data_IF_412427305425
#
_entry.id   IF_412427305425
#
_cell.length_a   1.000
_cell.length_b   1.000
_cell.length_c   1.000
_cell.angle_alpha   90.00
_cell.angle_beta   90.00
_cell.angle_gamma   90.00
#
_symmetry.space_group_name_H-M   'P 1'
#
loop_
_entity.id
_entity.type
_entity.pdbx_description
1 polymer ?
#
# COMPACT_ATOMS: atom_id res chain seq x y z
N UNK A 1 2.29 -18.24 -0.51
CA UNK A 1 1.38 -18.92 -1.95
C UNK A 1 1.30 -17.39 -2.45
N UNK A 2 1.23 -16.90 -3.62
CA UNK A 2 0.62 -15.79 -4.38
C UNK A 2 0.04 -16.61 -5.54
N UNK A 3 -1.67 -15.54 -5.70
CA UNK A 3 -2.20 -16.09 -6.81
C UNK A 3 -1.13 -15.81 -8.61
N UNK A 4 -1.98 -16.73 -9.33
CA UNK A 4 -1.07 -16.89 -10.71
C UNK A 4 -2.09 -15.47 -11.36
N UNK A 5 -1.39 -14.36 -12.04
CA UNK A 5 -2.14 -13.34 -12.60
C UNK A 5 -1.60 -13.05 -14.06
N UNK A 6 -2.08 -12.38 -15.26
CA UNK A 6 -1.46 -12.07 -16.19
C UNK A 6 -1.21 -11.02 -16.08
N UNK A 7 0.36 -10.47 -16.31
CA UNK A 7 0.77 -9.56 -16.56
C UNK A 7 0.43 -8.77 -17.11
N UNK A 8 1.13 -7.36 -17.94
CA UNK A 8 0.94 -7.18 -18.98
C UNK A 8 2.28 -7.48 -19.69
N UNK A 9 3.49 -7.19 -18.98
CA UNK A 9 4.82 -8.51 -19.44
C UNK A 9 4.46 -8.77 -20.11
N UNK A 10 5.24 -9.14 -21.41
CA UNK A 10 5.25 -10.04 -22.35
C UNK A 10 7.01 -10.43 -22.73
N UNK A 11 7.17 -9.55 -22.33
CA UNK A 11 9.18 -9.68 -22.98
C UNK A 11 9.73 -11.15 -22.32
N UNK A 12 11.22 -11.34 -22.43
CA UNK A 12 11.65 -12.11 -21.60
C UNK A 12 12.01 -12.11 -20.32
N UNK A 13 12.67 -12.72 -19.03
CA UNK A 13 12.39 -12.79 -18.15
C UNK A 13 14.04 -12.33 -17.56
N UNK A 14 14.21 -11.10 -16.72
CA UNK A 14 15.31 -10.57 -16.64
C UNK A 14 16.13 -11.61 -15.18
N UNK A 15 17.16 -11.22 -14.80
CA UNK A 15 18.10 -11.60 -14.06
C UNK A 15 17.87 -11.83 -12.61
N UNK A 16 16.96 -10.70 -12.46
CA UNK A 16 16.25 -10.58 -11.24
C UNK A 16 15.29 -11.29 -10.97
N UNK A 17 14.20 -11.27 -12.07
CA UNK A 17 13.25 -12.47 -11.95
C UNK A 17 13.51 -13.59 -11.90
N UNK A 18 14.35 -13.99 -12.62
CA UNK A 18 14.64 -15.47 -12.76
C UNK A 18 15.08 -15.96 -11.43
N UNK A 19 16.07 -15.28 -10.34
CA UNK A 19 16.66 -15.46 -9.60
C UNK A 19 15.56 -15.41 -8.67
N UNK A 20 14.41 -14.85 -8.40
CA UNK A 20 12.99 -14.97 -7.09
C UNK A 20 12.44 -16.24 -7.57
N UNK A 21 12.65 -16.40 -9.12
CA UNK A 21 11.48 -17.85 -9.43
C UNK A 21 12.38 -19.27 -8.88
N UNK A 22 14.04 -18.98 -9.46
CA UNK A 22 14.31 -20.09 -8.79
C UNK A 22 14.72 -20.20 -7.29
N UNK A 23 14.20 -19.51 -6.39
CA UNK A 23 14.21 -18.78 -5.08
C UNK A 23 13.10 -19.43 -4.28
N UNK A 24 12.27 -19.68 -5.25
CA UNK A 24 10.61 -19.41 -4.85
C UNK A 24 10.61 -20.60 -3.41
N UNK A 25 10.75 -21.38 -2.84
CA UNK A 25 11.22 -22.29 -2.02
C UNK A 25 12.11 -21.53 -0.77
N UNK A 26 12.66 -21.19 -1.00
CA UNK A 26 13.54 -19.96 0.23
C UNK A 26 12.98 -18.88 0.40
N UNK A 27 12.18 -18.52 -0.66
CA UNK A 27 11.95 -17.27 -0.09
C UNK A 27 10.43 -17.34 0.57
N UNK A 28 9.81 -18.24 0.18
CA UNK A 28 8.37 -18.37 0.95
C UNK A 28 9.09 -19.40 2.76
N UNK A 29 9.98 -20.06 2.42
CA UNK A 29 10.46 -20.13 4.43
C UNK A 29 11.11 -18.76 4.56
N UNK A 30 11.66 -18.32 4.50
CA UNK A 30 11.82 -17.01 4.73
C UNK A 30 11.11 -15.97 5.51
N UNK A 31 9.52 -15.72 4.53
CA UNK A 31 8.38 -15.38 5.21
C UNK A 31 7.89 -15.60 5.86
N UNK A 32 7.70 -17.37 6.33
CA UNK A 32 7.27 -17.59 7.50
C UNK A 32 8.31 -17.84 8.55
N UNK A 33 9.28 -17.76 8.39
CA UNK A 33 10.09 -17.11 9.58
C UNK A 33 9.47 -15.71 10.26
N UNK A 34 9.80 -15.04 9.46
CA UNK A 34 9.61 -13.35 9.49
C UNK A 34 8.27 -13.13 10.07
N UNK A 35 6.91 -14.18 9.88
CA UNK A 35 5.63 -14.30 10.35
C UNK A 35 5.26 -14.73 11.34
N UNK A 36 6.62 -15.57 12.18
CA UNK A 36 6.68 -15.91 13.22
C UNK A 36 7.02 -14.92 14.44
N UNK A 37 7.96 -13.85 13.70
CA UNK A 37 8.18 -13.30 14.70
C UNK A 37 7.43 -11.69 14.81
N UNK A 38 6.20 -11.09 14.05
CA UNK A 38 6.16 -10.24 13.28
C UNK A 38 4.84 -10.22 12.69
N UNK A 39 3.85 -9.12 13.39
CA UNK A 39 2.30 -9.28 13.30
C UNK A 39 1.98 -8.83 11.73
N UNK A 40 1.30 -9.58 10.88
CA UNK A 40 1.07 -8.78 9.63
C UNK A 40 0.13 -7.31 9.88
N UNK A 41 -0.31 -6.54 9.10
CA UNK A 41 -1.46 -5.79 9.11
C UNK A 41 -2.42 -6.55 8.39
N UNK A 42 -3.55 -5.59 8.95
CA UNK A 42 -4.93 -6.57 8.48
C UNK A 42 -5.21 -6.54 7.02
N UNK A 43 -4.85 -5.43 6.44
CA UNK A 43 -4.43 -5.73 5.10
C UNK A 43 -3.83 -4.18 4.15
N UNK A 44 -3.10 -4.31 3.38
CA UNK A 44 -3.05 -3.21 2.42
C UNK A 44 -3.12 -3.08 1.32
N UNK A 45 -2.64 -2.28 0.44
CA UNK A 45 -2.62 -1.94 -0.88
C UNK A 45 -1.13 -1.57 -1.14
N UNK A 46 -0.32 -1.79 -1.95
CA UNK A 46 1.43 -2.05 -2.17
C UNK A 46 1.42 -1.34 -3.87
N UNK A 47 1.34 -0.28 -3.90
CA UNK A 47 1.54 0.38 -5.41
C UNK A 47 3.16 0.04 -5.67
N UNK A 48 3.59 -0.68 -7.39
CA UNK A 48 4.86 -1.26 -7.28
C UNK A 48 5.35 -0.38 -8.48
N UNK A 49 6.45 -0.60 -9.03
CA UNK A 49 6.74 0.06 -10.51
C UNK A 49 7.62 -1.20 -11.00
N UNK A 50 7.69 -1.52 -12.09
CA UNK A 50 8.66 -2.32 -12.70
C UNK A 50 9.20 -1.82 -14.02
N UNK A 51 10.46 -1.52 -13.65
CA UNK A 51 11.15 -0.59 -14.42
C UNK A 51 12.27 -0.99 -15.57
N UNK A 52 12.11 -2.68 -15.08
CA UNK A 52 12.69 -3.49 -16.14
C UNK A 52 14.23 -3.83 -15.17
N UNK A 53 14.93 -3.24 -15.09
CA UNK A 53 16.05 -2.89 -14.63
C UNK A 53 16.07 -2.92 -12.87
N UNK A 54 14.93 -2.62 -12.19
CA UNK A 54 13.93 -2.45 -10.78
C UNK A 54 12.72 -2.73 -10.28
N UNK A 55 12.57 -3.44 -9.77
CA UNK A 55 11.25 -3.55 -9.22
C UNK A 55 10.93 -2.92 -7.88
N UNK A 56 9.91 -2.24 -7.35
CA UNK A 56 9.95 -1.54 -6.21
C UNK A 56 8.82 -1.25 -5.97
N UNK A 57 8.42 -1.36 -4.81
CA UNK A 57 7.43 -0.53 -3.89
C UNK A 57 7.46 1.19 -4.22
N UNK A 58 6.59 1.64 -3.95
CA UNK A 58 6.44 3.13 -4.25
C UNK A 58 5.68 4.06 -3.70
N UNK A 59 4.13 2.95 -3.05
CA UNK A 59 3.50 3.86 -2.21
C UNK A 59 3.08 2.00 -1.69
N UNK A 60 2.78 2.34 -0.26
CA UNK A 60 2.31 1.39 1.11
C UNK A 60 0.93 1.79 1.90
N UNK A 61 -0.15 1.24 1.04
CA UNK A 61 -1.43 2.46 1.90
C UNK A 61 -1.81 1.28 2.95
N UNK A 62 -2.08 1.30 4.12
CA UNK A 62 -2.39 0.52 5.51
C UNK A 62 -4.12 0.80 5.58
N UNK A 63 -4.72 1.41 4.94
CA UNK A 63 -6.14 2.19 4.51
C UNK A 63 -6.06 1.66 2.93
N UNK A 64 -6.38 0.35 2.20
CA UNK A 64 -6.53 0.48 1.10
C UNK A 64 -7.53 0.87 0.32
N UNK A 65 -8.13 1.48 -0.53
CA UNK A 65 -9.49 1.66 -1.36
C UNK A 65 -9.06 0.66 -2.70
N UNK A 66 -10.46 0.74 -3.17
CA UNK A 66 -10.01 0.30 -4.83
C UNK A 66 -10.50 -1.26 -4.40
N UNK A 67 -10.90 -1.97 -3.64
CA UNK A 67 -11.44 -3.33 -3.51
C UNK A 67 -12.47 -3.97 -4.19
N UNK A 68 -13.31 -2.43 -4.79
CA UNK A 68 -14.02 -3.11 -5.80
C UNK A 68 -13.59 -3.45 -7.38
N UNK A 69 -12.46 -3.17 -7.43
CA UNK A 69 -11.66 -3.55 -8.60
C UNK A 69 -11.28 -4.99 -8.51
N UNK A 70 -11.27 -5.94 -7.31
CA UNK A 70 -11.18 -7.25 -7.45
C UNK A 70 -12.09 -8.11 -8.20
N UNK A 71 -11.40 -8.98 -8.88
CA UNK A 71 -12.62 -9.45 -9.65
C UNK A 71 -12.98 -10.97 -8.52
N UNK A 72 -14.34 -11.21 -9.52
CA UNK A 72 -15.08 -12.58 -8.29
C UNK A 72 -14.33 -13.60 -8.09
N UNK A 73 -13.13 -13.67 -9.22
CA UNK A 73 -12.42 -14.92 -8.97
C UNK A 73 -11.31 -14.80 -7.95
N UNK A 74 -11.02 -13.28 -7.83
CA UNK A 74 -9.96 -13.08 -6.43
C UNK A 74 -10.64 -12.90 -5.04
N UNK A 75 -12.03 -13.08 -5.17
CA UNK A 75 -12.38 -12.90 -4.09
C UNK A 75 -12.80 -14.19 -2.32
N UNK A 76 -12.31 -15.70 -3.28
CA UNK A 76 -12.15 -16.24 -2.49
C UNK A 76 -11.07 -16.24 -1.90
N UNK A 77 -10.34 -15.91 -2.39
CA UNK A 77 -8.33 -15.74 -1.89
C UNK A 77 -9.07 -14.39 -0.53
N UNK A 78 -9.45 -13.49 -0.99
CA UNK A 78 -9.72 -12.54 -0.05
C UNK A 78 -10.36 -12.73 1.41
N UNK A 79 -11.42 -13.61 0.95
CA UNK A 79 -12.42 -14.18 1.76
C UNK A 79 -11.56 -15.25 2.84
N UNK A 80 -11.14 -16.50 2.34
CA UNK A 80 -10.10 -17.13 3.21
C UNK A 80 -9.01 -16.18 4.18
N UNK A 81 -8.27 -15.41 3.27
CA UNK A 81 -7.18 -15.00 4.05
C UNK A 81 -8.22 -13.29 5.41
N UNK A 82 -9.10 -12.95 5.15
CA UNK A 82 -10.29 -12.66 5.93
C UNK A 82 -10.40 -13.82 7.40
N UNK A 83 -10.77 -14.99 6.64
CA UNK A 83 -11.09 -15.35 8.22
C UNK A 83 -9.66 -15.61 9.04
N UNK A 84 -8.55 -16.49 8.19
CA UNK A 84 -7.60 -16.71 8.40
C UNK A 84 -6.73 -15.16 9.77
N UNK A 85 -7.37 -14.05 8.87
CA UNK A 85 -7.01 -12.73 10.04
C UNK A 85 -7.79 -12.41 11.22
N UNK A 86 -9.32 -13.02 10.98
CA UNK A 86 -9.95 -12.43 12.34
C UNK A 86 -9.91 -13.55 13.29
N UNK A 87 -9.54 -15.01 13.03
CA UNK A 87 -9.30 -16.05 13.51
C UNK A 87 -8.04 -15.83 14.47
N UNK A 88 -7.46 -15.13 13.83
CA UNK A 88 -5.83 -14.52 15.16
C UNK A 88 -6.10 -13.98 15.94
N UNK A 89 -6.96 -12.39 15.36
CA UNK A 89 -7.38 -11.28 16.33
C UNK A 89 -8.14 -11.06 17.08
N UNK A 90 -9.55 -12.60 17.15
CA UNK A 90 -10.45 -12.08 17.34
C UNK A 90 -11.41 -13.51 17.02
N UNK A 91 -11.49 -14.46 17.64
CA UNK A 91 -11.85 -15.60 17.19
C UNK A 91 -13.31 -15.52 17.29
N UNK A 92 -14.08 -15.16 18.26
CA UNK A 92 -14.90 -15.01 18.99
C UNK A 92 -15.70 -14.06 18.27
N UNK A 93 -15.54 -13.21 17.00
CA UNK A 93 -16.07 -11.82 16.35
C UNK A 93 -17.10 -12.41 15.73
N UNK A 94 -18.16 -12.11 16.22
CA UNK A 94 -19.78 -11.57 15.85
C UNK A 94 -19.82 -10.52 14.40
N UNK A 95 -19.58 -9.78 15.05
CA UNK A 95 -19.65 -8.22 14.31
C UNK A 95 -18.76 -7.05 14.46
N UNK A 96 -18.25 -7.15 13.18
CA UNK A 96 -17.40 -6.07 12.13
C UNK A 96 -17.88 -4.58 11.82
N UNK A 97 -17.49 -3.40 12.50
CA UNK A 97 -18.01 -2.29 12.09
C UNK A 97 -16.98 -1.51 11.15
N UNK A 98 -17.56 -1.25 9.87
CA UNK A 98 -16.11 -0.29 8.95
C UNK A 98 -16.25 0.80 9.45
N UNK A 99 -15.10 1.54 9.68
CA UNK A 99 -15.72 3.17 10.10
C UNK A 99 -14.70 3.88 8.69
N UNK A 100 -15.65 3.93 7.55
CA UNK A 100 -15.25 4.42 6.71
C UNK A 100 -14.01 6.48 6.51
N UNK A 101 -13.94 6.38 5.46
CA UNK A 101 -13.44 7.89 5.10
C UNK A 101 -15.04 8.95 5.12
N UNK A 102 -14.68 10.15 5.89
CA UNK A 102 -15.39 11.15 5.94
C UNK A 102 -16.14 11.67 4.56
N UNK A 103 -17.23 12.38 4.51
CA UNK A 103 -17.61 13.22 3.28
C UNK A 103 -17.77 11.78 1.97
N UNK A 104 -18.04 10.68 2.01
CA UNK A 104 -18.72 9.61 1.13
C UNK A 104 -19.32 9.88 0.14
N UNK A 105 -19.61 10.40 -1.05
CA UNK A 105 -20.51 11.04 -1.57
C UNK A 105 -20.12 10.17 -3.29
N UNK A 106 -18.87 9.74 -3.25
CA UNK A 106 -18.80 8.92 -4.80
C UNK A 106 -19.17 7.15 -5.20
N UNK A 107 -19.62 7.38 -6.24
CA UNK A 107 -20.32 6.33 -6.34
C UNK A 107 -19.12 4.66 -6.08
N UNK A 108 -18.21 5.45 -6.72
CA UNK A 108 -17.10 3.99 -6.41
C UNK A 108 -16.30 3.83 -4.85
N UNK A 109 -16.82 4.92 -3.95
CA UNK A 109 -16.65 4.89 -2.63
C UNK A 109 -17.20 3.83 -1.81
N UNK A 110 -18.52 4.16 -2.33
CA UNK A 110 -19.98 3.05 -2.02
C UNK A 110 -19.49 1.81 -2.68
N UNK A 111 -18.90 1.90 -3.88
CA UNK A 111 -18.91 0.10 -4.08
C UNK A 111 -17.71 -0.33 -3.65
N UNK A 112 -16.48 0.44 -3.20
CA UNK A 112 -15.44 -0.31 -1.96
C UNK A 112 -15.76 -0.71 -1.27
N UNK A 113 -17.17 0.10 -0.61
CA UNK A 113 -17.13 -0.55 1.10
C UNK A 113 -17.99 -1.77 0.59
N UNK A 114 -19.42 -1.57 -0.29
CA UNK A 114 -20.30 -2.86 -0.54
C UNK A 114 -18.97 -4.26 -0.30
N UNK A 115 -17.84 -3.89 -1.52
CA UNK A 115 -17.13 -5.14 -1.89
C UNK A 115 -16.55 -5.60 -0.32
N UNK A 116 -15.52 -4.83 0.47
CA UNK A 116 -15.82 -5.10 1.40
C UNK A 116 -16.47 -5.75 2.94
N UNK A 117 -17.65 -5.00 2.70
CA UNK A 117 -19.15 -5.78 3.91
C UNK A 117 -18.57 -6.91 3.13
N UNK A 118 -18.97 -7.37 1.47
CA UNK A 118 -19.18 -8.79 1.17
C UNK A 118 -17.93 -9.78 1.50
N UNK A 119 -16.84 -9.65 1.21
CA UNK A 119 -15.57 -10.02 1.59
C UNK A 119 -15.42 -10.33 3.17
N UNK A 120 -16.37 -9.33 4.21
CA UNK A 120 -16.06 -10.22 5.74
C UNK A 120 -17.58 -11.16 6.11
N UNK A 121 -18.26 -10.81 5.29
CA UNK A 121 -19.63 -11.19 5.45
C UNK A 121 -19.47 -12.45 5.04
N UNK A 122 -18.95 -13.07 4.04
CA UNK A 122 -18.76 -14.27 3.12
C UNK A 122 -17.63 -15.13 4.59
N UNK A 123 -16.76 -14.21 4.80
CA UNK A 123 -15.91 -14.55 5.92
C UNK A 123 -16.87 -15.01 7.66
N UNK A 124 -18.07 -14.76 7.49
CA UNK A 124 -18.46 -15.00 8.66
C UNK A 124 -18.82 -13.72 9.76
N UNK A 125 -18.88 -12.47 9.42
CA UNK A 125 -18.97 -12.02 10.14
C UNK A 125 -20.39 -11.31 9.69
N UNK A 126 -20.86 -10.41 10.71
CA UNK A 126 -21.88 -9.72 10.77
C UNK A 126 -20.99 -7.92 10.49
N UNK A 127 -21.57 -7.68 9.13
CA UNK A 127 -20.37 -6.46 8.85
C UNK A 127 -21.75 -5.21 8.82
N UNK A 128 -21.23 -3.75 9.44
CA UNK A 128 -22.07 -2.60 9.29
C UNK A 128 -21.09 -1.27 8.86
N UNK A 129 -21.34 -0.72 8.66
CA UNK A 129 -20.71 0.94 8.19
C UNK A 129 -21.50 1.95 9.43
N UNK A 130 -20.10 2.64 10.10
CA UNK A 130 -20.71 3.35 11.12
C UNK A 130 -19.44 5.16 10.75
N UNK A 131 -19.75 5.80 10.31
CA UNK A 131 -19.35 6.92 10.29
C UNK A 131 -19.32 7.62 10.89
N UNK A 132 -17.93 8.20 11.59
CA UNK A 132 -17.49 8.91 12.14
C UNK A 132 -17.75 10.72 11.91
N UNK A 133 -18.35 11.10 11.16
CA UNK A 133 -18.27 12.29 10.61
C UNK A 133 -19.10 12.78 11.46
N UNK A 134 -18.51 14.14 12.32
CA UNK A 134 -19.91 15.01 13.17
C UNK A 134 -21.05 15.56 12.17
N UNK A 135 -20.54 15.47 11.57
CA UNK A 135 -21.94 16.21 9.98
C UNK A 135 -22.87 14.64 10.09
N UNK A 136 -22.45 13.97 9.70
CA UNK A 136 -23.43 12.73 9.70
C UNK A 136 -24.47 12.10 10.89
N UNK A 137 -25.37 12.81 11.05
CA UNK A 137 -26.31 12.43 11.89
C UNK A 137 -27.47 11.52 11.54
N UNK A 138 -27.98 11.26 10.66
CA UNK A 138 -28.73 9.58 10.66
C UNK A 138 -28.46 8.69 9.88
N UNK A 139 -28.64 7.86 10.08
CA UNK A 139 -28.74 6.58 8.95
C UNK A 139 -29.27 6.66 7.20
N UNK A 140 -28.13 6.03 6.09
CA UNK A 140 -28.94 6.47 4.98
C UNK A 140 -28.19 5.63 3.98
N UNK A 141 -29.56 5.29 3.58
CA UNK A 141 -29.07 3.87 2.75
C UNK A 141 -28.62 4.22 1.16
N UNK A 142 -28.02 3.78 0.12
CA UNK A 142 -26.85 4.55 -0.85
C UNK A 142 -27.49 3.48 -1.63
N UNK A 143 -28.11 3.42 -2.54
CA UNK A 143 -28.32 2.61 -3.74
C UNK A 143 -27.41 2.43 -4.78
N UNK A 144 -26.59 1.52 -5.19
CA UNK A 144 -25.64 0.91 -5.95
C UNK A 144 -25.86 0.94 -7.27
N UNK A 145 -25.58 1.08 -8.58
CA UNK A 145 -26.26 0.67 -9.83
C UNK A 145 -26.12 -0.53 -10.49
N UNK A 146 -25.72 -1.78 -9.53
CA UNK A 146 -25.55 -3.07 -9.59
C UNK A 146 -26.72 -3.62 -8.78
N UNK A 147 -27.34 -2.97 -8.26
CA UNK A 147 -28.83 -3.01 -7.35
C UNK A 147 -28.19 -3.63 -6.07
N UNK A 148 -26.82 -3.25 -5.58
CA UNK A 148 -26.84 -3.62 -4.21
C UNK A 148 -27.37 -2.62 -3.23
N UNK A 149 -26.76 -2.30 -1.90
CA UNK A 149 -27.09 -1.08 -1.21
C UNK A 149 -26.12 -1.14 -0.18
N UNK A 150 -25.62 -0.19 0.43
CA UNK A 150 -24.88 0.54 1.14
C UNK A 150 -25.91 1.04 2.45
N UNK A 151 -25.61 0.90 3.61
CA UNK A 151 -26.37 1.49 4.80
C UNK A 151 -25.36 2.27 5.70
N UNK A 152 -25.21 3.31 5.90
CA UNK A 152 -24.29 3.75 6.70
C UNK A 152 -25.08 5.00 7.67
N UNK A 153 -24.45 4.45 9.07
CA UNK A 153 -25.12 4.90 9.96
C UNK A 153 -24.21 5.91 10.99
N UNK A 154 -24.63 6.89 11.78
CA UNK A 154 -23.54 7.34 12.86
C UNK A 154 -22.99 6.40 13.90
N UNK A 155 -21.79 6.49 13.99
CA UNK A 155 -21.33 5.35 14.86
C UNK A 155 -20.92 6.38 16.16
N UNK A 156 -21.55 5.69 17.18
CA UNK A 156 -21.89 6.08 18.92
C UNK A 156 -20.66 5.52 19.64
N UNK A 157 -20.09 6.61 20.22
CA UNK A 157 -19.28 6.06 21.62
C UNK A 157 -20.33 5.68 22.55
N UNK A 158 -20.51 4.71 23.02
CA UNK A 158 -21.41 3.95 24.21
C UNK A 158 -20.34 3.16 25.73
N UNK A 159 -19.91 4.42 26.31
CA UNK A 159 -19.16 4.18 27.75
C UNK A 159 -17.50 4.12 26.91
N UNK A 160 -17.11 3.10 26.83
CA UNK A 160 -15.80 2.43 26.00
C UNK A 160 -15.47 1.71 24.58
N UNK A 161 -16.64 1.63 24.03
CA UNK A 161 -16.88 1.11 23.16
C UNK A 161 -17.56 2.13 21.66
N UNK A 162 -17.09 1.78 20.58
CA UNK A 162 -17.68 2.62 19.72
C UNK A 162 -18.99 1.27 18.78
N UNK A 163 -19.79 1.41 18.61
CA UNK A 163 -20.41 0.77 18.18
C UNK A 163 -21.94 1.37 17.08
N UNK A 164 -22.60 0.56 16.71
CA UNK A 164 -23.98 1.83 16.32
C UNK A 164 -25.40 1.63 17.08
N UNK A 165 -26.56 1.85 17.14
CA UNK A 165 -27.69 1.83 17.57
C UNK A 165 -27.99 0.17 17.43
N UNK A 166 -28.00 -0.53 18.79
CA UNK A 166 -28.60 -2.34 18.38
C UNK A 166 -27.32 -3.03 17.92
N UNK A 167 -26.01 -2.03 17.85
CA UNK A 167 -24.71 -3.01 17.11
C UNK A 167 -23.31 -2.40 17.70
N UNK A 168 -23.26 -3.79 18.28
CA UNK A 168 -21.99 -3.71 19.54
C UNK A 168 -20.63 -4.58 19.11
N UNK A 169 -19.56 -4.31 17.72
CA UNK A 169 -18.62 -4.51 17.53
C UNK A 169 -17.38 -4.91 18.36
N UNK A 170 -17.25 -6.26 18.32
CA UNK A 170 -15.53 -6.60 18.84
C UNK A 170 -14.42 -6.10 18.13
N UNK A 171 -14.51 -5.64 16.70
CA UNK A 171 -13.64 -5.66 16.03
C UNK A 171 -14.03 -4.07 15.12
N UNK A 172 -13.41 -3.09 14.94
CA UNK A 172 -13.66 -1.99 14.19
C UNK A 172 -12.19 -1.78 13.03
N UNK A 173 -12.99 -2.56 11.92
CA UNK A 173 -12.18 -2.02 10.56
C UNK A 173 -12.26 -0.35 10.39
N UNK A 174 -10.99 0.90 10.48
CA UNK A 174 -10.71 1.31 9.71
C UNK A 174 -10.46 1.49 8.95
N UNK A 175 -10.85 1.70 7.66
CA UNK A 175 -10.84 2.19 6.15
C UNK A 175 -10.96 3.97 6.18
N UNK A 176 -10.13 4.38 6.92
CA UNK A 176 -10.15 6.11 6.87
C UNK A 176 -8.96 6.33 7.59
N UNK A 177 -7.96 7.19 7.20
CA UNK A 177 -6.78 7.36 7.19
C UNK A 177 -6.58 8.47 8.17
N UNK A 178 -7.47 8.66 8.65
CA UNK A 178 -7.54 9.91 9.84
C UNK A 178 -6.61 11.04 9.47
N UNK A 179 -6.64 11.90 8.53
CA UNK A 179 -5.84 12.70 8.07
C UNK A 179 -5.92 14.02 8.64
N UNK A 180 -6.65 13.95 9.36
CA UNK A 180 -7.00 15.75 10.35
C UNK A 180 -6.41 15.02 11.88
N UNK A 181 -6.27 13.51 11.91
CA UNK A 181 -6.03 12.99 13.67
C UNK A 181 -7.09 12.13 14.05
N UNK A 182 -6.40 11.13 14.73
CA UNK A 182 -7.72 10.29 15.42
C UNK A 182 -8.63 11.24 16.20
N UNK A 183 -9.76 11.19 16.09
CA UNK A 183 -10.67 11.95 17.19
C UNK A 183 -11.21 10.96 18.27
N UNK A 184 -11.61 11.67 19.46
CA UNK A 184 -11.66 11.06 20.69
C UNK A 184 -12.75 10.35 20.86
N UNK A 185 -13.98 9.82 19.82
CA UNK A 185 -14.59 8.54 19.82
C UNK A 185 -13.77 7.27 19.18
N UNK A 186 -12.21 7.49 18.78
CA UNK A 186 -11.44 6.16 18.74
C UNK A 186 -10.49 5.81 19.50
N UNK A 187 -10.16 6.67 20.55
CA UNK A 187 -8.99 7.11 21.44
C UNK A 187 -9.62 5.53 22.88
N UNK A 188 -8.41 5.33 23.55
CA UNK A 188 -9.09 4.65 24.77
C UNK A 188 -10.14 3.51 24.58
N UNK A 189 -10.15 2.78 23.35
CA UNK A 189 -11.13 1.87 23.05
C UNK A 189 -9.70 0.34 23.66
N UNK A 190 -10.21 0.39 24.90
CA UNK A 190 -9.43 -0.84 25.31
C UNK A 190 -9.94 -2.80 24.93
N UNK A 191 -11.49 -2.52 24.70
CA UNK A 191 -12.57 -3.55 24.83
C UNK A 191 -12.45 -4.06 23.01
N UNK A 192 -12.18 -3.16 22.37
CA UNK A 192 -12.25 -3.56 20.68
C UNK A 192 -11.10 -3.47 19.96
N UNK A 193 -10.93 -4.10 19.43
CA UNK A 193 -9.58 -4.74 18.13
C UNK A 193 -9.68 -3.15 16.75
N UNK A 194 -8.84 -2.21 16.78
CA UNK A 194 -8.93 -1.20 15.80
C UNK A 194 -8.16 -1.43 15.02
N UNK A 195 -7.99 -1.81 13.65
CA UNK A 195 -7.70 -2.48 12.70
C UNK A 195 -7.89 -1.67 10.85
N UNK A 196 -5.96 -0.96 11.08
CA UNK A 196 -5.03 -0.55 11.36
C UNK A 196 -5.36 -0.36 12.77
N UNK A 197 -4.04 -0.15 14.11
CA UNK A 197 -4.37 0.15 15.11
C UNK A 197 -3.84 1.79 14.96
N UNK A 198 -4.48 3.40 15.60
CA UNK A 198 -4.33 4.28 15.40
C UNK A 198 -2.95 4.52 15.20
N UNK A 199 -1.57 4.54 15.40
CA UNK A 199 -0.69 5.06 15.05
C UNK A 199 -0.41 4.90 13.50
N UNK A 200 -0.86 3.54 12.67
CA UNK A 200 -1.24 3.41 11.54
C UNK A 200 -1.20 4.91 10.76
N UNK A 201 -1.79 5.67 11.38
CA UNK A 201 -2.90 7.66 10.98
C UNK A 201 -1.62 7.98 11.08
N UNK A 202 -1.81 9.49 10.47
CA UNK A 202 -0.47 10.22 9.62
C UNK A 202 -0.26 11.24 10.78
N UNK A 203 -0.67 11.15 11.81
CA UNK A 203 -0.24 11.22 13.22
C UNK A 203 0.73 10.90 13.69
N UNK A 204 1.06 10.29 14.09
CA UNK A 204 1.84 9.06 14.12
C UNK A 204 3.09 8.52 13.05
N UNK A 205 2.29 8.15 12.01
CA UNK A 205 3.19 7.56 10.75
C UNK A 205 3.63 8.14 10.05
N UNK A 206 5.10 7.93 9.55
CA UNK A 206 6.30 8.80 8.87
C UNK A 206 6.62 7.70 7.60
N UNK A 207 6.13 8.37 6.52
CA UNK A 207 6.66 7.61 5.19
C UNK A 207 8.52 7.07 5.39
N UNK A 208 9.03 8.51 5.84
CA UNK A 208 10.50 7.89 5.95
C UNK A 208 10.59 6.96 7.07
N UNK A 209 10.05 6.59 8.22
CA UNK A 209 9.82 5.63 8.99
C UNK A 209 9.76 3.80 8.04
N UNK A 210 8.70 4.17 7.51
CA UNK A 210 8.23 2.81 6.56
C UNK A 210 9.78 2.61 6.00
N UNK A 211 10.13 3.62 4.65
CA UNK A 211 11.36 3.76 3.95
C UNK A 211 12.37 2.81 4.35
N UNK A 212 12.81 3.05 5.62
CA UNK A 212 14.26 2.63 6.22
C UNK A 212 13.92 1.21 7.17
N UNK A 213 12.90 0.98 7.59
CA UNK A 213 12.40 -0.29 7.73
C UNK A 213 12.10 -1.12 6.15
N UNK A 214 11.79 -0.81 5.47
CA UNK A 214 11.69 -1.34 3.97
C UNK A 214 13.34 -1.71 3.72
N UNK A 215 14.00 -0.64 3.79
CA UNK A 215 15.83 -0.69 3.49
C UNK A 215 16.36 -1.74 4.47
N UNK A 216 15.81 -2.07 5.37
CA UNK A 216 16.50 -2.65 6.37
C UNK A 216 15.80 -4.39 6.14
N UNK A 217 14.80 -5.04 5.95
CA UNK A 217 14.20 -5.88 5.18
C UNK A 217 15.07 -5.99 3.80
N UNK A 218 14.67 -4.86 3.21
CA UNK A 218 15.42 -5.35 1.67
C UNK A 218 17.10 -5.91 1.48
N UNK A 219 17.73 -5.06 2.97
CA UNK A 219 19.02 -5.76 2.86
C UNK A 219 19.18 -6.99 3.39
N UNK A 220 18.44 -7.53 4.25
CA UNK A 220 18.31 -9.16 4.78
C UNK A 220 17.96 -9.90 3.61
N UNK A 221 16.87 -9.48 2.72
CA UNK A 221 15.95 -10.08 1.67
C UNK A 221 16.90 -10.62 0.31
N UNK A 222 17.77 -9.27 0.12
CA UNK A 222 19.00 -9.14 -1.08
C UNK A 222 20.27 -9.93 -0.56
N UNK A 223 20.43 -10.30 0.96
CA UNK A 223 21.80 -10.89 1.58
C UNK A 223 20.94 -12.74 0.85
N UNK A 224 19.67 -12.96 1.15
CA UNK A 224 19.14 -14.21 1.39
C UNK A 224 19.17 -14.87 -0.15
N UNK A 225 19.39 -13.75 -1.12
CA UNK A 225 18.84 -14.07 -2.43
C UNK A 225 20.02 -14.10 -3.17
N UNK A 226 21.14 -13.12 -2.80
CA UNK A 226 22.45 -12.66 -3.18
C UNK A 226 22.29 -11.49 -4.60
N UNK A 227 21.17 -10.77 -3.89
CA UNK A 227 21.14 -9.86 -4.82
C UNK A 227 21.44 -8.08 -4.12
N UNK A 228 21.88 -7.30 -5.13
CA UNK A 228 21.57 -5.55 -4.77
C UNK A 228 20.20 -5.59 -4.44
N UNK A 229 20.45 -5.00 -2.86
CA UNK A 229 18.92 -5.01 -2.17
C UNK A 229 18.19 -3.33 -3.34
N UNK A 230 19.00 -3.07 -3.84
CA UNK A 230 18.70 -1.36 -4.28
C UNK A 230 17.54 -1.59 -5.57
N UNK A 231 18.04 -2.89 -6.15
CA UNK A 231 17.13 -3.38 -7.29
C UNK A 231 15.70 -3.67 -6.94
N UNK A 232 15.25 -3.75 -5.60
CA UNK A 232 13.95 -3.43 -4.58
C UNK A 232 13.85 -2.80 -4.11
N UNK A 233 14.60 -1.74 -3.35
CA UNK A 233 14.63 -0.41 -2.80
C UNK A 233 14.50 0.10 -3.18
N UNK A 234 13.90 1.42 -3.64
CA UNK A 234 14.22 2.69 -3.67
C UNK A 234 15.17 3.91 -2.77
N UNK A 235 16.20 4.49 -2.87
CA UNK A 235 17.08 5.11 -2.12
C UNK A 235 16.33 6.42 -1.74
N UNK A 236 15.82 6.60 -0.52
CA UNK A 236 15.31 7.76 -0.14
C UNK A 236 15.75 8.77 0.95
N UNK A 237 15.96 9.54 1.09
CA UNK A 237 15.88 10.67 2.21
C UNK A 237 14.94 11.70 3.11
N UNK A 238 15.00 11.56 4.15
CA UNK A 238 13.93 13.22 4.66
C UNK A 238 15.03 13.85 4.90
N UNK A 239 13.83 14.97 5.13
CA UNK A 239 13.85 16.39 5.00
C UNK A 239 13.01 17.26 5.68
N UNK A 240 13.21 17.84 6.70
CA UNK A 240 12.65 19.08 8.01
C UNK A 240 12.93 20.51 7.16
N UNK A 241 12.23 21.09 7.53
CA UNK A 241 11.80 22.42 6.87
C UNK A 241 13.03 23.20 7.68
N UNK A 242 13.73 24.36 7.20
CA UNK A 242 15.00 24.86 7.67
C UNK A 242 14.12 26.34 8.98
N UNK A 243 14.58 26.38 10.09
CA UNK A 243 14.03 27.20 10.89
C UNK A 243 13.42 28.64 10.80
N UNK A 244 14.24 29.09 9.48
CA UNK A 244 13.73 30.15 9.03
C UNK A 244 13.00 30.88 7.63
N UNK A 245 12.41 31.58 7.13
CA UNK A 245 11.61 31.72 6.22
C UNK A 245 13.02 31.80 5.27
N UNK A 246 14.22 32.12 5.26
CA UNK A 246 15.18 32.30 3.88
C UNK A 246 15.87 30.93 3.87
N UNK A 247 15.65 30.09 4.98
CA UNK A 247 16.19 28.77 4.76
C UNK A 247 15.54 27.23 4.87
N UNK A 248 14.26 27.86 4.36
CA UNK A 248 13.16 26.42 4.44
C UNK A 248 13.26 25.76 3.64
N UNK A 249 14.25 25.88 2.40
CA UNK A 249 14.38 24.53 1.77
C UNK A 249 16.17 24.08 1.49
N UNK A 250 16.43 24.70 2.25
CA UNK A 250 17.88 24.29 2.19
C UNK A 250 17.69 23.10 2.53
N UNK A 251 17.55 21.97 3.27
CA UNK A 251 17.04 20.54 3.57
C UNK A 251 16.93 19.83 2.78
N UNK A 252 15.64 20.42 2.35
CA UNK A 252 15.41 19.61 0.64
C UNK A 252 16.17 19.55 0.06
N UNK A 253 16.78 20.78 -0.35
CA UNK A 253 17.95 20.91 -1.53
C UNK A 253 18.65 19.88 -1.28
N UNK A 254 19.27 19.75 -0.24
CA UNK A 254 20.60 19.12 0.16
C UNK A 254 20.02 17.33 0.13
N UNK A 255 18.90 16.97 0.35
CA UNK A 255 18.27 15.68 0.26
C UNK A 255 17.90 15.38 -1.01
N UNK A 256 17.36 16.38 -2.22
CA UNK A 256 17.24 16.07 -3.44
C UNK A 256 18.66 15.84 -4.21
N UNK A 257 19.45 16.65 -4.06
CA UNK A 257 21.18 16.47 -4.31
C UNK A 257 21.91 15.30 -3.68
N UNK A 258 21.63 14.66 -2.39
CA UNK A 258 21.96 13.92 -2.14
C UNK A 258 21.55 12.34 -2.88
N UNK A 259 20.77 12.58 -2.85
CA UNK A 259 19.42 11.08 -3.63
C UNK A 259 19.97 11.38 -4.84
N UNK A 260 19.82 12.06 -6.01
CA UNK A 260 19.77 11.91 -7.85
C UNK A 260 21.61 11.58 -7.22
N UNK A 261 22.76 11.87 -6.81
CA UNK A 261 24.28 11.77 -6.27
C UNK A 261 24.31 9.97 -5.97
N UNK A 262 23.36 9.44 -5.27
CA UNK A 262 23.16 8.39 -4.45
C UNK A 262 22.61 7.63 -5.90
N UNK A 263 21.58 7.65 -6.59
CA UNK A 263 20.99 7.41 -7.99
C UNK A 263 21.56 7.26 -9.11
N UNK A 264 22.11 8.03 -9.79
CA UNK A 264 23.22 8.48 -10.66
C UNK A 264 24.52 7.29 -10.33
N UNK A 265 24.88 6.97 -9.86
CA UNK A 265 26.18 6.21 -9.20
C UNK A 265 25.48 4.70 -9.33
N UNK A 266 24.01 4.69 -8.74
CA UNK A 266 23.79 3.24 -9.40
C UNK A 266 23.50 3.06 -10.61
N UNK A 267 22.95 4.04 -11.40
CA UNK A 267 22.71 3.98 -12.93
C UNK A 267 24.32 3.64 -13.91
N UNK A 268 25.21 4.30 -12.89
CA UNK A 268 26.81 3.98 -13.19
C UNK A 268 27.14 2.45 -13.58
N UNK A 269 26.89 2.37 -12.02
CA UNK A 269 27.11 0.70 -11.97
C UNK A 269 26.15 -0.43 -12.74
N UNK A 270 25.11 -0.08 -13.17
CA UNK A 270 24.54 -1.27 -14.08
C UNK A 270 24.38 -0.73 -15.17
N UNK A 271 25.05 0.53 -15.88
CA UNK A 271 24.95 0.54 -17.32
C UNK A 271 23.97 1.39 -17.69
N UNK A 272 23.22 1.83 -16.58
CA UNK A 272 21.43 2.16 -17.50
C UNK A 272 21.62 3.85 -17.85
N UNK A 273 21.24 3.99 -19.08
CA UNK A 273 21.23 5.68 -19.91
C UNK A 273 20.19 6.14 -19.30
N UNK A 274 19.12 5.86 -18.53
CA UNK A 274 18.08 6.80 -18.36
C UNK A 274 18.57 7.75 -17.11
N UNK A 275 17.58 9.03 -17.45
CA UNK A 275 18.02 10.21 -16.74
C UNK A 275 17.17 10.19 -15.19
N UNK A 276 18.48 10.17 -14.38
CA UNK A 276 17.63 9.82 -13.04
C UNK A 276 16.57 11.09 -12.18
N UNK A 277 15.53 11.10 -11.81
CA UNK A 277 14.79 11.72 -11.01
C UNK A 277 14.57 11.53 -9.47
N UNK A 278 13.87 12.17 -9.27
CA UNK A 278 13.40 12.22 -7.52
C UNK A 278 12.07 12.39 -7.72
N UNK A 279 11.52 11.83 -6.52
CA UNK A 279 9.78 12.48 -6.38
C UNK A 279 10.07 12.36 -4.60
N UNK A 280 9.13 14.04 -4.96
CA UNK A 280 8.69 14.29 -3.12
C UNK A 280 7.54 14.23 -2.98
N UNK A 281 7.76 13.81 -1.61
CA UNK A 281 6.66 13.69 -0.97
C UNK A 281 6.28 13.90 0.17
N UNK A 282 4.94 14.44 0.79
CA UNK A 282 4.94 15.22 2.45
C UNK A 282 5.28 13.40 3.26
N UNK A 283 5.88 13.84 3.82
CA UNK A 283 6.69 12.57 5.06
C UNK A 283 5.64 11.93 6.08
N UNK A 284 4.73 12.75 6.37
CA UNK A 284 3.45 12.64 7.57
C UNK A 284 1.35 12.94 6.84
N UNK A 285 1.99 12.41 4.86
CA UNK A 285 0.31 12.69 4.92
C UNK A 285 0.64 11.95 3.55
N UNK A 286 -0.75 11.73 3.16
CA UNK A 286 -1.21 11.05 1.91
C UNK A 286 -0.74 11.65 0.92
N UNK A 287 -0.71 11.26 -0.86
CA UNK A 287 -0.28 12.17 -1.51
C UNK A 287 -1.29 13.33 -1.95
N UNK A 288 -2.52 13.07 -1.63
CA UNK A 288 -3.35 14.39 -1.79
C UNK A 288 -2.34 15.69 -1.41
N UNK A 289 -1.67 15.71 0.06
CA UNK A 289 -0.74 16.64 0.30
C UNK A 289 0.24 17.26 -0.88
N UNK A 290 -0.18 16.40 -2.19
CA UNK A 290 0.81 16.82 -3.17
C UNK A 290 2.15 16.06 -3.36
N UNK A 291 2.13 15.91 -4.81
CA UNK A 291 3.51 14.87 -5.11
C UNK A 291 4.01 16.18 -5.89
N UNK A 292 5.67 15.92 -6.23
CA UNK A 292 6.68 16.41 -6.66
C UNK A 292 7.33 16.22 -7.73
N UNK A 293 8.06 15.97 -8.84
CA UNK A 293 8.58 15.42 -9.29
C UNK A 293 10.24 16.53 -9.99
N UNK A 294 11.43 15.85 -9.74
CA UNK A 294 12.24 16.88 -10.08
C UNK A 294 13.16 15.83 -10.60
N UNK A 295 14.36 16.24 -11.82
CA UNK A 295 15.27 16.10 -12.55
C UNK A 295 16.89 16.76 -12.11
N UNK A 296 16.49 17.98 -11.44
CA UNK A 296 17.50 18.62 -11.26
C UNK A 296 16.90 19.45 -9.92
N UNK A 297 18.16 19.78 -8.96
CA UNK A 297 17.80 20.62 -7.96
C UNK A 297 17.63 21.66 -7.98
N UNK A 298 17.84 22.44 -9.24
CA UNK A 298 17.25 24.12 -9.85
C UNK A 298 16.03 24.67 -9.95
N UNK A 299 15.25 23.32 -9.89
CA UNK A 299 13.63 23.42 -10.58
C UNK A 299 12.73 23.35 -9.53
N UNK A 300 13.54 23.43 -7.76
CA UNK A 300 13.17 23.43 -6.61
C UNK A 300 12.49 24.83 -6.75
N UNK A 301 13.14 25.81 -6.74
CA UNK A 301 12.30 27.11 -6.63
C UNK A 301 11.38 27.52 -7.49
N UNK A 302 11.08 26.84 -8.79
CA UNK A 302 10.18 27.14 -9.50
C UNK A 302 9.07 26.25 -8.88
N UNK A 303 9.18 25.15 -8.70
CA UNK A 303 8.19 24.57 -8.33
C UNK A 303 7.27 24.61 -7.02
N UNK A 304 8.23 25.74 -6.28
CA UNK A 304 8.11 26.46 -5.04
C UNK A 304 6.93 27.73 -4.83
N UNK A 305 7.45 28.54 -5.97
CA UNK A 305 6.98 29.48 -6.75
C UNK A 305 5.34 29.09 -7.07
N UNK A 306 5.37 27.99 -7.70
CA UNK A 306 3.94 27.31 -8.55
C UNK A 306 3.13 26.69 -7.42
N UNK A 307 3.06 26.23 -6.24
CA UNK A 307 2.75 26.13 -5.28
C UNK A 307 2.72 24.54 -5.11
N UNK A 308 3.78 23.73 -6.53
CA UNK A 308 3.59 22.31 -6.61
C UNK A 308 4.11 21.36 -5.63
N UNK A 309 5.01 22.02 -4.74
CA UNK A 309 5.45 21.41 -3.45
C UNK A 309 4.64 20.78 -2.58
N UNK A 310 4.95 19.59 -2.05
CA UNK A 310 4.10 18.82 -1.36
C UNK A 310 3.81 19.77 -0.16
N UNK A 311 2.64 20.08 0.53
CA UNK A 311 2.36 20.93 1.79
C UNK A 311 3.22 19.94 3.06
N UNK A 312 3.20 20.78 3.85
CA UNK A 312 3.82 20.72 4.94
C UNK A 312 5.16 20.95 5.50
N UNK A 313 5.87 20.58 6.18
CA UNK A 313 7.44 21.07 6.46
C UNK A 313 8.19 19.42 6.41
N UNK A 314 7.85 18.45 6.87
CA UNK A 314 8.19 17.18 6.63
C UNK A 314 8.28 16.37 5.75
N UNK A 315 9.43 16.44 4.71
CA UNK A 315 9.14 15.90 3.29
C UNK A 315 10.17 14.72 3.53
N UNK A 316 9.82 13.44 2.26
CA UNK A 316 10.50 12.66 1.66
C UNK A 316 10.71 12.70 0.22
N UNK A 317 11.85 12.64 0.48
CA UNK A 317 13.16 12.47 -1.45
C UNK A 317 13.27 11.25 -1.46
N UNK A 318 12.78 10.31 -2.65
CA UNK A 318 12.98 9.04 -2.68
C UNK A 318 13.13 8.90 -4.46
N UNK A 319 14.14 8.18 -4.52
CA UNK A 319 14.26 7.60 -6.13
C UNK A 319 13.33 7.42 -7.03
N UNK A 320 12.91 8.44 -7.96
CA UNK A 320 11.90 8.30 -8.86
C UNK A 320 12.01 6.87 -9.78
N UNK A 321 11.52 5.68 -9.63
CA UNK A 321 11.52 4.47 -10.54
C UNK A 321 10.12 4.77 -11.47
N UNK A 322 10.61 3.93 -12.84
CA UNK A 322 10.13 3.78 -14.13
C UNK A 322 9.35 2.51 -14.23
N UNK A 323 8.24 2.55 -14.71
CA UNK A 323 7.49 1.51 -15.38
C UNK A 323 7.60 1.26 -16.57
N UNK A 324 7.63 0.15 -16.63
CA UNK A 324 8.05 0.00 -18.26
C UNK A 324 6.45 -0.88 -18.53
N UNK A 325 5.34 -0.60 -17.76
CA UNK A 325 3.98 -1.51 -17.97
C UNK A 325 3.27 -0.79 -18.74
N UNK A 326 2.25 -1.28 -19.10
CA UNK A 326 1.86 -0.83 -20.73
C UNK A 326 -0.18 -1.71 -20.85
N UNK A 327 -0.37 -1.34 -20.27
CA UNK A 327 -2.04 -1.92 -20.62
C UNK A 327 -2.67 -1.07 -21.79
N UNK A 328 -2.47 -2.21 -23.00
CA UNK A 328 -2.54 -1.80 -24.44
C UNK A 328 -1.45 -0.23 -24.41
N UNK A 329 -2.27 0.83 -25.06
CA UNK A 329 -0.42 1.74 -25.24
C UNK A 329 -0.24 2.60 -23.83
N UNK A 330 -1.38 2.58 -22.67
CA UNK A 330 -1.06 3.45 -21.89
C UNK A 330 -0.50 2.56 -20.30
N UNK A 331 0.41 3.57 -19.86
CA UNK A 331 1.38 3.83 -18.86
C UNK A 331 0.63 3.08 -17.54
N UNK A 332 0.87 1.98 -17.52
CA UNK A 332 0.68 1.22 -15.84
C UNK A 332 0.95 0.89 -14.73
N UNK A 333 0.81 1.03 -13.68
CA UNK A 333 1.58 0.23 -12.31
C UNK A 333 0.76 -0.69 -11.68
N UNK A 334 1.43 -1.70 -11.52
CA UNK A 334 0.29 -2.48 -10.46
C UNK A 334 0.57 -2.43 -9.59
N UNK A 335 -0.53 -2.40 -8.70
CA UNK A 335 -1.49 -2.16 -7.31
C UNK A 335 -1.67 -3.82 -6.68
N UNK A 336 -1.09 -4.38 -5.51
CA UNK A 336 -1.24 -5.56 -4.52
C UNK A 336 -1.71 -5.18 -3.76
N UNK A 337 -3.17 -5.87 -3.58
CA UNK A 337 -3.62 -6.33 -2.78
C UNK A 337 -3.36 -7.27 -1.60
N UNK A 338 -3.29 -7.35 -0.21
CA UNK A 338 -3.05 -8.28 0.58
C UNK A 338 -4.19 -7.75 1.92
N UNK A 339 -3.99 -9.19 2.30
CA UNK A 339 -4.63 -9.00 3.74
C UNK A 339 -4.15 -10.43 4.70
N UNK A 340 -4.18 -10.17 6.03
CA UNK A 340 -2.64 -10.66 6.76
C UNK A 340 -1.84 -10.77 6.12
N UNK A 341 -1.36 -12.17 5.82
CA UNK A 341 0.18 -12.60 5.30
C UNK A 341 0.03 -12.80 3.63
N UNK A 342 -1.35 -12.71 3.11
CA UNK A 342 -1.58 -13.30 1.99
C UNK A 342 -2.16 -12.40 0.67
N UNK A 343 -1.28 -12.67 -0.16
CA UNK A 343 -1.29 -11.71 -1.59
C UNK A 343 -3.27 -11.88 -1.76
N UNK A 344 -4.05 -11.08 -2.09
CA UNK A 344 -5.59 -11.94 -2.52
C UNK A 344 -5.68 -11.32 -3.73
N UNK A 345 -5.23 -10.48 -4.82
CA UNK A 345 -5.53 -9.99 -5.62
C UNK A 345 -4.65 -9.09 -6.08
N UNK A 346 -4.84 -7.90 -6.76
CA UNK A 346 -4.05 -6.89 -7.94
C UNK A 346 -4.67 -6.80 -9.30
N UNK A 347 -4.90 -5.12 -9.41
CA UNK A 347 -4.88 -4.61 -10.47
C UNK A 347 -3.93 -3.90 -10.92
N UNK A 348 -3.99 -3.07 -12.47
CA UNK A 348 -3.35 -2.50 -13.08
C UNK A 348 -4.23 -0.97 -12.97
N UNK A 349 -3.38 0.47 -12.30
CA UNK A 349 -3.83 1.65 -12.06
C UNK A 349 -3.06 2.23 -13.62
N UNK A 350 -4.05 2.66 -14.16
CA UNK A 350 -3.78 3.50 -15.83
C UNK A 350 -3.78 4.58 -15.66
N UNK A 351 -2.74 5.52 -15.86
CA UNK A 351 -2.01 6.76 -16.06
C UNK A 351 -2.85 7.27 -17.40
N UNK A 352 -3.98 8.68 -17.17
CA UNK A 352 -4.52 9.11 -18.36
C UNK A 352 -3.33 9.91 -19.10
N UNK A 353 -2.66 10.43 -18.52
CA UNK A 353 -1.67 11.36 -19.33
C UNK A 353 0.02 10.21 -18.72
N UNK A 354 0.71 9.95 -20.08
CA UNK A 354 1.88 9.44 -19.76
C UNK A 354 3.11 9.96 -19.35
N UNK A 355 2.99 11.67 -18.73
CA UNK A 355 3.76 12.21 -17.90
C UNK A 355 3.32 12.27 -16.87
N UNK A 356 2.23 11.80 -16.41
CA UNK A 356 1.48 11.54 -15.20
C UNK A 356 1.96 10.00 -14.49
N UNK A 357 2.45 9.22 -15.24
CA UNK A 357 3.23 7.93 -14.84
C UNK A 357 4.73 7.65 -14.38
N UNK A 358 5.21 9.39 -14.50
CA UNK A 358 6.30 9.39 -13.70
C UNK A 358 6.22 9.58 -12.35
N UNK A 359 4.91 9.89 -11.34
CA UNK A 359 5.08 9.96 -10.24
C UNK A 359 3.80 10.15 -9.42
N UNK A 360 2.77 10.73 -10.24
CA UNK A 360 1.29 11.07 -9.41
C UNK A 360 0.14 10.09 -9.47
N UNK A 361 -0.73 9.97 -8.38
CA UNK A 361 -1.55 9.39 -8.13
C UNK A 361 -2.21 10.10 -9.14
N UNK A 362 -2.64 10.14 -10.88
CA UNK A 362 -3.02 10.74 -11.46
C UNK A 362 -4.97 10.54 -11.35
N UNK A 363 -5.27 12.04 -11.08
CA UNK A 363 -6.78 12.47 -10.86
C UNK A 363 -6.95 11.64 -12.08
N UNK A 364 -8.11 11.06 -12.28
CA UNK A 364 -8.62 10.04 -13.34
C UNK A 364 -8.13 9.13 -13.94
N UNK A 365 -7.19 8.57 -13.03
CA UNK A 365 -6.72 6.84 -13.22
C UNK A 365 -8.11 6.03 -13.59
N UNK A 366 -7.69 5.23 -14.63
CA UNK A 366 -8.66 4.02 -14.90
C UNK A 366 -7.94 3.25 -14.15
N UNK A 367 -8.89 1.44 -13.73
CA UNK A 367 -8.03 0.29 -13.14
C UNK A 367 -9.03 -0.45 -14.52
N UNK A 368 -7.62 -1.44 -14.00
CA UNK A 368 -8.11 -3.08 -14.71
C UNK A 368 -7.65 -4.03 -14.48
N UNK A 369 -8.80 -4.97 -13.68
CA UNK A 369 -8.17 -6.01 -13.12
C UNK A 369 -6.87 -6.82 -13.76
N UNK A 370 -6.45 -7.20 -12.79
CA UNK A 370 -5.00 -8.30 -13.04
C UNK A 370 -5.89 -9.66 -13.51
N UNK A 371 -6.39 -10.32 -14.04
CA UNK A 371 -6.78 -11.29 -14.84
C UNK A 371 -6.34 -12.83 -13.73
N UNK A 372 -6.59 -13.38 -13.70
CA UNK A 372 -5.59 -15.16 -13.21
C UNK A 372 -5.71 -16.03 -14.74
N UNK A 373 -4.48 -16.05 -14.72
CA UNK A 373 -3.91 -16.53 -15.61
C UNK A 373 -4.94 -18.26 -15.72
N UNK A 374 -5.26 -18.49 -16.39
CA UNK A 374 -6.54 -20.01 -16.40
C UNK A 374 -5.41 -20.97 -17.18
N UNK A 375 -4.43 -21.14 -16.60
CA UNK A 375 -3.62 -22.25 -16.59
C UNK A 375 -3.96 -23.31 -15.32
N UNK A 376 -4.52 -24.30 -16.58
CA UNK A 376 -5.04 -25.88 -15.50
C UNK A 376 -3.66 -26.63 -15.06
N UNK A 377 -2.50 -26.01 -14.86
CA UNK A 377 -1.33 -26.23 -14.37
C UNK A 377 -1.01 -25.80 -13.56
N UNK A 378 -0.63 -26.19 -12.00
CA UNK A 378 0.02 -25.53 -10.77
C UNK A 378 1.56 -25.11 -11.68
N UNK A 379 2.80 -24.85 -11.50
CA UNK A 379 3.81 -24.31 -11.64
C UNK A 379 4.61 -25.68 -11.33
N UNK A 380 5.20 -26.49 -11.98
CA UNK A 380 6.08 -27.67 -11.48
C UNK A 380 7.35 -27.46 -11.58
N UNK A 381 8.00 -27.79 -10.23
CA UNK A 381 9.83 -27.78 -10.13
C UNK A 381 10.54 -29.24 -11.62
N UNK A 382 10.54 -28.17 -12.23
CA UNK A 382 11.39 -29.51 -13.10
C UNK A 382 10.78 -29.07 -14.73
N UNK A 383 9.60 -28.24 -14.83
CA UNK A 383 9.37 -28.14 -16.20
C UNK A 383 9.93 -26.98 -16.91
N UNK A 384 10.39 -27.41 -18.17
CA UNK A 384 11.33 -26.62 -19.16
C UNK A 384 10.39 -25.13 -19.36
N UNK A 385 11.68 -24.30 -18.93
CA UNK A 385 11.31 -22.69 -19.29
C UNK A 385 10.44 -22.29 -20.53
N UNK A 386 8.90 -22.07 -20.70
CA UNK A 386 8.40 -22.03 -21.93
C UNK A 386 7.03 -22.76 -22.33
N UNK A 387 6.81 -23.89 -21.07
CA UNK A 387 5.67 -25.11 -21.10
C UNK A 387 4.46 -24.12 -20.28
N UNK A 388 4.65 -23.49 -19.71
CA UNK A 388 3.96 -22.37 -18.71
C UNK A 388 4.51 -20.80 -18.66
N UNK A 389 3.88 -19.57 -18.93
CA UNK A 389 4.13 -18.42 -18.88
C UNK A 389 4.70 -18.46 -17.35
N UNK A 390 5.80 -17.31 -17.09
CA UNK A 390 6.27 -17.06 -15.71
C UNK A 390 5.49 -16.21 -14.98
N UNK A 391 5.37 -16.98 -14.32
CA UNK A 391 4.52 -16.31 -12.80
C UNK A 391 5.11 -15.09 -12.32
N UNK A 392 5.00 -14.16 -13.18
CA UNK A 392 5.31 -12.69 -12.65
C UNK A 392 4.75 -11.85 -12.16
N UNK A 393 3.48 -12.23 -11.76
CA UNK A 393 2.92 -11.41 -10.28
C UNK A 393 3.00 -12.33 -9.13
N UNK A 394 4.22 -13.28 -9.42
CA UNK A 394 4.74 -14.14 -8.30
C UNK A 394 5.95 -12.66 -7.57
N UNK A 395 6.58 -12.13 -8.33
CA UNK A 395 7.34 -11.34 -7.87
C UNK A 395 6.76 -10.14 -7.37
N UNK A 396 5.61 -9.83 -7.72
CA UNK A 396 4.82 -8.56 -7.92
C UNK A 396 4.99 -8.68 -5.84
N UNK A 397 3.83 -9.85 -5.97
CA UNK A 397 3.06 -10.62 -4.55
C UNK A 397 5.24 -10.87 -3.52
N UNK A 398 5.92 -11.27 -4.18
CA UNK A 398 7.45 -11.06 -3.22
C UNK A 398 7.21 -9.78 -2.95
N UNK A 399 7.68 -8.95 -3.88
CA UNK A 399 7.97 -7.21 -3.22
C UNK A 399 6.80 -6.83 -2.19
N UNK A 400 5.61 -6.88 -2.93
CA UNK A 400 4.65 -6.55 -1.89
C UNK A 400 4.40 -7.07 -0.54
N UNK A 401 5.06 -8.22 -0.25
CA UNK A 401 4.81 -8.64 1.02
C UNK A 401 6.43 -8.21 1.62
N UNK A 402 7.86 -7.68 1.05
CA UNK A 402 8.12 -7.16 1.81
C UNK A 402 7.86 -5.58 2.08
N UNK A 403 7.38 -5.35 1.30
CA UNK A 403 6.69 -3.69 1.74
C UNK A 403 5.41 -3.87 2.85
N UNK A 404 4.56 -4.42 2.72
CA UNK A 404 3.83 -5.25 4.09
C UNK A 404 4.55 -5.49 5.34
N UNK A 405 5.82 -5.87 4.96
CA UNK A 405 6.31 -6.71 6.25
C UNK A 405 7.04 -6.10 7.04
N UNK A 406 7.67 -4.47 6.13
CA UNK A 406 8.33 -3.35 6.57
C UNK A 406 7.02 -2.61 7.49
N UNK A 407 6.11 -2.58 6.97
CA UNK A 407 4.77 -2.06 7.94
C UNK A 407 4.48 -2.57 9.16
N UNK A 408 4.90 -4.17 9.09
CA UNK A 408 5.10 -4.56 10.55
C UNK A 408 6.21 -3.70 11.58
N UNK A 409 7.38 -4.06 11.20
CA UNK A 409 8.26 -3.23 11.53
C UNK A 409 7.86 -1.48 11.78
N UNK A 410 7.28 -0.87 11.16
CA UNK A 410 6.96 0.18 11.38
C UNK A 410 5.87 0.70 12.39
N UNK A 411 4.69 -0.44 12.48
CA UNK A 411 3.86 -0.19 13.52
C UNK A 411 4.46 -1.06 14.79
N UNK A 412 5.05 -2.06 14.86
CA UNK A 412 5.74 -2.39 16.21
C UNK A 412 6.65 -1.61 16.32
N UNK A 413 7.45 -0.60 15.96
CA UNK A 413 8.11 0.32 16.14
C UNK A 413 7.68 1.63 16.93
N UNK A 414 6.25 1.89 16.84
CA UNK A 414 5.59 3.18 16.79
C UNK A 414 4.20 2.17 17.60
N UNK A 415 4.52 1.52 18.33
CA UNK A 415 3.11 0.37 19.44
C UNK A 415 3.44 1.22 20.47
N UNK A 416 2.59 2.25 21.49
CA UNK A 416 2.98 2.84 22.52
C UNK A 416 2.94 1.96 24.13
N UNK A 417 2.49 0.52 23.83
CA UNK A 417 2.28 -0.83 24.74
C UNK A 417 4.31 -0.68 24.50
N UNK A 418 4.72 -1.30 23.58
CA UNK A 418 6.15 -1.68 23.48
C UNK A 418 6.84 -0.94 23.33
N UNK A 419 6.70 0.88 23.04
CA UNK A 419 7.84 1.94 23.70
C UNK A 419 7.43 1.77 25.41
N UNK A 420 6.66 1.69 26.47
CA UNK A 420 6.44 1.91 27.42
C UNK A 420 7.01 0.79 28.05
N UNK A 421 7.65 -0.66 27.17
CA UNK A 421 8.35 -1.76 28.16
C UNK A 421 9.72 -1.60 27.65
N UNK A 422 10.17 -0.71 26.79
CA UNK A 422 11.84 -0.41 26.32
C UNK A 422 12.41 0.38 27.26
#
# INVERSE_FOLDING_TARGET
MVPHLITALTGPINELEQRMLDAMPAIERWFRLEWMEHTPPFYTSVDLRNAGFKLAPVDTSLFPHGWRHLTPEMLPLAVQAAMAAIEKICPEARNLLIVPENHLQGASDLADLAQLQRIFNLAGLNVRVGSIDPEFKKAVRHALPDGQSVEIEPALRIRSRVGLKHFDPCTILLNNELAAGAPGILEDLYEQYLLPPLQAGWTVRRRSRHTQCYEEVGKRFGKMLGIDHWLIHPISHSAEAGKTKAKRLEPLRAAVELTLSKVRRKYKEYGIGEKPFVVVKADDAGDEAGVALLRDVKDLDALQDSGALPKGGHWLVQEGVLTQERVHDAVAEPVVYTMDRYVVGGVYRIHADATNGEGVHAHGASYVPLAFEHSTHLPQPGVRPGASAPNRFYMYGVVARLAMLAASYELEATDPQLLELA
#
